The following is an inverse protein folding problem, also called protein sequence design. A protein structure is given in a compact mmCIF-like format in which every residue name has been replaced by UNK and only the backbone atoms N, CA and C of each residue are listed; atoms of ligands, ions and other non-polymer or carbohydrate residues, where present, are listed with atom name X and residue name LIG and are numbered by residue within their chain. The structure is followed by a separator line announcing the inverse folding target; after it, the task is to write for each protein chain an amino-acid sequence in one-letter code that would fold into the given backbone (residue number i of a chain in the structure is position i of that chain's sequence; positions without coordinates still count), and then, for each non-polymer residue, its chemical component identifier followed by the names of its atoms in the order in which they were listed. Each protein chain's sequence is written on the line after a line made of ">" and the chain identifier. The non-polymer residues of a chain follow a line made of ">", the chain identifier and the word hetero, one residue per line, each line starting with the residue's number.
data_IF_744927274605
#
_entry.id   IF_744927274605
#
_cell.length_a   1.000
_cell.length_b   1.000
_cell.length_c   1.000
_cell.angle_alpha   90.00
_cell.angle_beta   90.00
_cell.angle_gamma   90.00
#
_symmetry.space_group_name_H-M   'P 1'
#
loop_
_entity.id
_entity.type
_entity.pdbx_description
1 polymer ?
#
# COMPACT_ATOMS: atom_id res chain seq x y z
N UNK A 1 33.25 14.34 -54.62
CA UNK A 1 33.06 13.75 -53.90
C UNK A 1 31.94 14.55 -53.79
N UNK A 2 30.41 13.49 -54.39
CA UNK A 2 29.17 13.36 -54.68
C UNK A 2 28.73 13.87 -53.37
N UNK A 3 28.00 14.45 -52.77
CA UNK A 3 26.70 14.05 -51.48
C UNK A 3 25.85 13.46 -52.49
N UNK A 4 25.62 12.01 -51.84
CA UNK A 4 24.70 11.38 -52.67
C UNK A 4 22.86 12.11 -51.65
N UNK A 5 21.75 12.27 -52.48
CA UNK A 5 21.33 12.63 -51.31
C UNK A 5 19.86 11.92 -50.68
N UNK A 6 19.80 11.96 -49.54
CA UNK A 6 19.18 11.68 -48.23
C UNK A 6 17.97 11.65 -48.86
N UNK A 7 17.28 10.69 -49.22
CA UNK A 7 15.79 10.40 -49.76
C UNK A 7 15.25 10.08 -48.70
N UNK A 8 13.85 10.85 -48.15
CA UNK A 8 13.05 10.73 -46.80
C UNK A 8 12.20 9.66 -47.74
N UNK A 9 12.18 8.72 -46.72
CA UNK A 9 11.06 7.34 -47.50
C UNK A 9 9.88 7.58 -46.77
N UNK A 10 8.75 8.06 -46.83
CA UNK A 10 7.47 8.05 -45.66
C UNK A 10 6.72 6.92 -46.86
N UNK A 11 5.79 6.30 -45.57
CA UNK A 11 5.11 5.13 -45.94
C UNK A 11 5.79 3.75 -45.45
N UNK A 12 6.01 2.95 -44.55
CA UNK A 12 4.89 2.04 -44.42
C UNK A 12 4.08 1.68 -43.30
N UNK A 13 2.60 1.76 -44.11
CA UNK A 13 1.13 1.17 -43.71
C UNK A 13 1.41 -0.55 -43.45
N UNK A 14 0.39 -0.96 -42.35
CA UNK A 14 -0.18 -2.32 -42.78
C UNK A 14 0.49 -2.95 -42.19
N UNK A 15 0.57 -3.71 -40.82
CA UNK A 15 0.61 -4.75 -40.43
C UNK A 15 -0.11 -5.04 -39.11
N UNK A 16 -1.65 -6.04 -39.65
CA UNK A 16 -2.61 -6.31 -38.93
C UNK A 16 -1.89 -7.45 -38.35
N UNK A 17 -1.68 -7.63 -37.17
CA UNK A 17 -2.18 -8.80 -36.20
C UNK A 17 -2.86 -8.84 -35.51
N UNK A 18 -4.07 -8.83 -34.86
CA UNK A 18 -4.74 -10.49 -34.55
C UNK A 18 -4.89 -10.83 -32.91
N UNK A 19 -5.77 -10.61 -32.64
CA UNK A 19 -6.54 -11.10 -31.41
C UNK A 19 -5.51 -11.64 -30.41
N UNK A 20 -5.95 -10.74 -29.31
CA UNK A 20 -6.16 -11.18 -27.80
C UNK A 20 -7.32 -10.55 -27.21
N UNK A 21 -8.23 -11.10 -27.14
CA UNK A 21 -9.57 -11.01 -26.07
C UNK A 21 -9.10 -10.49 -24.70
N UNK A 22 -9.03 -9.54 -24.61
CA UNK A 22 -9.40 -9.18 -22.94
C UNK A 22 -11.05 -8.84 -22.65
N UNK A 23 -11.06 -9.81 -21.90
CA UNK A 23 -12.50 -10.39 -21.53
C UNK A 23 -13.49 -8.64 -21.30
N UNK A 24 -14.47 -8.89 -21.40
CA UNK A 24 -15.55 -7.85 -21.71
C UNK A 24 -16.32 -8.25 -19.64
N UNK A 25 -15.85 -7.61 -19.01
CA UNK A 25 -16.43 -7.60 -17.99
C UNK A 25 -17.21 -6.05 -16.60
N UNK A 26 -17.48 -5.20 -17.84
CA UNK A 26 -18.42 -4.38 -17.03
C UNK A 26 -19.43 -4.28 -17.71
N UNK A 27 -20.55 -4.31 -16.71
CA UNK A 27 -21.64 -4.73 -17.39
C UNK A 27 -22.93 -5.07 -16.60
N UNK A 28 -23.07 -4.71 -15.39
CA UNK A 28 -24.57 -4.59 -14.64
C UNK A 28 -24.54 -4.42 -13.11
N UNK A 29 -24.20 -3.34 -12.72
CA UNK A 29 -24.48 -3.12 -11.60
C UNK A 29 -25.84 -1.98 -11.44
N UNK A 30 -26.75 -2.38 -10.36
CA UNK A 30 -27.93 -1.00 -10.77
C UNK A 30 -27.32 -0.23 -10.17
N UNK A 31 -27.82 1.27 -10.57
CA UNK A 31 -27.56 2.80 -9.96
C UNK A 31 -28.13 2.55 -8.15
N UNK A 32 -27.46 2.45 -7.25
CA UNK A 32 -27.30 2.56 -6.11
C UNK A 32 -26.93 4.30 -6.04
N UNK A 33 -28.03 4.70 -5.28
CA UNK A 33 -28.29 5.98 -4.98
C UNK A 33 -27.02 6.45 -4.35
N UNK A 34 -26.63 7.72 -4.73
CA UNK A 34 -25.73 8.50 -4.49
C UNK A 34 -25.97 8.96 -2.83
N UNK A 35 -26.05 8.43 -2.08
CA UNK A 35 -25.80 8.87 -0.39
C UNK A 35 -24.22 9.68 -0.51
N UNK A 36 -24.58 11.07 -0.72
CA UNK A 36 -23.70 12.21 -0.66
C UNK A 36 -23.70 12.02 0.74
N UNK A 37 -22.18 11.74 1.12
CA UNK A 37 -21.98 11.81 2.35
C UNK A 37 -21.97 13.55 2.54
N UNK A 38 -22.86 14.53 2.57
CA UNK A 38 -22.37 15.96 3.52
C UNK A 38 -21.37 16.11 4.67
N UNK A 39 -20.49 16.50 4.07
CA UNK A 39 -19.11 16.41 4.91
C UNK A 39 -19.56 18.17 5.66
N UNK A 40 -19.91 17.31 7.25
CA UNK A 40 -20.10 18.15 7.96
C UNK A 40 -19.57 16.95 9.20
N UNK A 41 -18.25 17.85 9.50
CA UNK A 41 -17.89 17.64 11.00
C UNK A 41 -16.50 17.82 10.86
N UNK A 42 -16.05 19.01 11.31
CA UNK A 42 -14.93 19.83 11.76
C UNK A 42 -14.23 18.35 12.63
N UNK A 43 -13.62 17.52 12.53
CA UNK A 43 -12.53 16.31 12.82
C UNK A 43 -11.60 17.11 13.84
N UNK A 44 -11.78 17.80 14.88
CA UNK A 44 -10.67 17.81 15.87
C UNK A 44 -9.79 16.87 16.22
N UNK A 45 -8.77 16.94 15.18
CA UNK A 45 -8.02 15.59 16.24
C UNK A 45 -7.34 15.95 17.75
N UNK A 46 -7.91 15.94 18.39
CA UNK A 46 -7.10 15.65 19.78
C UNK A 46 -5.93 14.25 19.50
N UNK A 47 -4.65 14.79 19.58
CA UNK A 47 -3.57 14.22 19.73
C UNK A 47 -3.58 13.32 20.79
N UNK A 48 -3.98 12.11 21.01
CA UNK A 48 -4.30 10.58 21.86
C UNK A 48 -2.47 11.30 22.57
N UNK A 49 -2.60 11.59 24.10
CA UNK A 49 -2.21 11.30 24.70
C UNK A 49 -1.83 9.77 25.42
N UNK A 50 -1.94 9.45 24.67
CA UNK A 50 -1.13 7.75 25.34
C UNK A 50 0.06 8.19 25.92
N UNK A 51 0.44 9.20 26.64
CA UNK A 51 1.07 9.31 27.45
C UNK A 51 1.34 8.79 28.54
N UNK A 52 0.91 7.16 28.34
CA UNK A 52 1.41 6.21 29.71
C UNK A 52 2.44 7.52 30.69
N UNK A 53 2.48 7.84 31.95
CA UNK A 53 3.21 8.35 32.75
C UNK A 53 4.30 7.08 33.09
N UNK A 54 5.41 7.49 32.25
CA UNK A 54 6.77 6.96 31.69
C UNK A 54 7.70 8.04 31.72
N UNK A 55 8.08 8.77 33.07
CA UNK A 55 9.30 9.23 33.47
C UNK A 55 10.08 9.46 32.24
N UNK A 56 10.45 10.79 31.65
CA UNK A 56 11.69 11.06 30.73
C UNK A 56 12.53 10.86 30.58
N UNK A 57 12.92 9.73 30.75
CA UNK A 57 14.57 8.98 31.13
C UNK A 57 13.98 7.72 30.00
N UNK A 58 12.78 7.15 29.69
CA UNK A 58 12.51 5.85 29.29
C UNK A 58 12.20 6.08 27.68
N UNK A 59 12.17 7.67 27.22
CA UNK A 59 11.15 7.75 25.61
C UNK A 59 12.76 8.26 24.91
N UNK A 60 13.62 9.02 25.33
CA UNK A 60 15.17 9.44 25.12
C UNK A 60 15.43 8.07 24.24
N UNK A 61 15.48 7.07 25.21
CA UNK A 61 16.00 5.45 25.42
C UNK A 61 15.20 4.80 23.92
N UNK A 62 14.04 5.11 24.01
CA UNK A 62 13.36 4.52 22.88
C UNK A 62 13.29 4.88 21.37
N UNK A 63 13.69 6.44 21.69
CA UNK A 63 13.93 7.29 19.85
C UNK A 63 15.15 6.53 19.98
N UNK A 64 16.04 6.88 20.65
CA UNK A 64 17.42 5.93 19.83
C UNK A 64 16.93 4.56 19.20
N UNK A 65 16.59 3.99 20.12
CA UNK A 65 16.47 2.21 19.41
C UNK A 65 15.79 2.49 17.95
N UNK A 66 14.77 3.03 17.79
CA UNK A 66 14.06 3.48 16.19
C UNK A 66 15.65 3.78 15.29
N UNK A 67 16.46 4.96 15.92
CA UNK A 67 17.18 5.32 14.91
C UNK A 67 18.42 4.62 14.54
N UNK A 68 18.53 3.40 15.00
CA UNK A 68 19.31 1.98 15.09
C UNK A 68 18.92 1.73 13.60
N UNK A 69 17.32 1.45 13.92
CA UNK A 69 16.54 0.56 12.71
C UNK A 69 16.61 1.48 11.29
N UNK A 70 17.44 0.71 10.33
CA UNK A 70 17.92 1.15 8.95
C UNK A 70 16.25 1.53 8.11
N UNK A 71 15.71 1.04 8.66
CA UNK A 71 13.90 1.06 7.93
C UNK A 71 13.38 2.27 8.29
N UNK A 72 13.53 2.57 9.69
CA UNK A 72 13.25 3.94 10.34
C UNK A 72 13.26 5.54 9.75
N UNK A 73 12.53 6.01 9.29
CA UNK A 73 12.25 7.50 9.12
C UNK A 73 11.19 8.56 9.70
N UNK A 74 11.74 9.87 9.56
CA UNK A 74 10.78 10.41 10.29
C UNK A 74 10.66 11.49 8.92
N UNK A 75 10.06 12.05 8.78
CA UNK A 75 9.36 13.26 7.89
C UNK A 75 8.44 14.54 8.48
N UNK A 76 8.24 15.37 8.18
CA UNK A 76 7.39 16.55 8.61
C UNK A 76 6.70 16.90 7.24
N UNK A 77 5.08 16.88 7.37
CA UNK A 77 4.09 16.89 6.46
C UNK A 77 3.54 18.11 6.56
N UNK A 78 2.74 18.77 6.06
CA UNK A 78 2.28 20.36 6.10
C UNK A 78 0.27 19.73 6.15
N UNK A 79 0.08 19.71 6.88
CA UNK A 79 -1.82 19.37 7.08
C UNK A 79 -2.55 20.57 7.48
N UNK A 80 -3.72 21.21 6.52
CA UNK A 80 -4.29 22.49 7.59
C UNK A 80 -3.44 23.85 7.71
N UNK A 81 -2.13 23.59 7.31
CA UNK A 81 -1.14 24.69 7.56
C UNK A 81 -0.53 24.34 8.78
N UNK A 82 -0.85 23.26 9.25
CA UNK A 82 0.03 22.82 10.57
C UNK A 82 1.35 22.05 10.13
N UNK A 83 2.30 21.69 10.99
CA UNK A 83 3.71 21.06 10.56
C UNK A 83 2.92 19.30 11.29
N UNK A 84 3.44 18.84 10.84
CA UNK A 84 2.92 17.56 11.70
C UNK A 84 4.37 16.46 11.37
N UNK A 85 4.85 16.07 12.24
CA UNK A 85 5.92 15.10 12.23
C UNK A 85 4.98 13.65 12.13
N UNK A 86 5.75 12.92 11.26
CA UNK A 86 5.42 11.43 10.76
C UNK A 86 6.15 10.65 10.96
N UNK A 87 6.42 9.81 11.78
CA UNK A 87 7.28 8.48 11.86
C UNK A 87 7.13 7.51 11.13
N UNK A 88 8.02 6.67 10.14
CA UNK A 88 6.89 5.72 9.40
C UNK A 88 8.60 4.62 9.18
N UNK A 89 8.17 3.19 9.10
CA UNK A 89 8.40 2.35 8.87
C UNK A 89 8.79 1.97 7.86
N UNK A 90 9.75 1.77 6.55
CA UNK A 90 10.34 1.52 5.65
C UNK A 90 10.13 -0.24 5.29
N UNK A 91 9.88 -0.82 4.33
CA UNK A 91 10.49 -2.23 3.76
C UNK A 91 10.69 -2.56 2.78
N UNK A 92 11.90 -3.31 2.33
CA UNK A 92 12.58 -3.27 1.25
C UNK A 92 11.76 -3.98 -0.32
N UNK A 93 11.76 -3.28 -1.07
CA UNK A 93 11.57 -4.46 -2.58
C UNK A 93 11.76 -5.23 -2.91
N UNK A 94 12.61 -5.94 -1.69
CA UNK A 94 13.30 -7.41 -2.09
C UNK A 94 12.53 -8.30 -1.80
N UNK A 95 11.78 -9.32 -3.28
CA UNK A 95 11.12 -10.34 -2.70
C UNK A 95 12.32 -11.32 -1.31
N UNK A 96 11.31 -11.69 -0.78
CA UNK A 96 11.38 -12.89 0.63
C UNK A 96 11.33 -12.00 1.81
N UNK A 97 11.54 -10.62 2.08
CA UNK A 97 11.82 -9.96 2.86
C UNK A 97 10.31 -9.70 3.46
N UNK A 98 10.48 -10.04 5.01
CA UNK A 98 8.89 -9.87 5.72
C UNK A 98 8.55 -8.08 5.64
N UNK A 99 7.17 -8.23 4.45
CA UNK A 99 6.54 -7.17 5.18
C UNK A 99 6.47 -6.21 6.88
N UNK A 100 6.64 -5.01 6.67
CA UNK A 100 6.85 -4.40 8.17
C UNK A 100 5.68 -3.45 8.35
N UNK A 101 4.95 -2.89 8.91
CA UNK A 101 3.72 -2.05 9.36
C UNK A 101 4.18 -0.71 9.48
N UNK A 102 3.73 0.09 8.30
CA UNK A 102 4.27 1.80 7.93
C UNK A 102 4.37 2.21 9.43
N UNK A 103 3.14 2.10 10.04
CA UNK A 103 2.91 2.93 10.97
C UNK A 103 3.53 2.07 12.51
N UNK A 104 3.60 0.83 12.86
CA UNK A 104 4.42 1.08 14.22
C UNK A 104 5.54 -0.05 13.79
N UNK A 105 5.79 -0.54 12.42
CA UNK A 105 7.10 -1.43 12.43
C UNK A 105 7.31 -2.72 12.55
N UNK A 106 5.99 -3.27 13.54
CA UNK A 106 5.62 -4.52 13.55
C UNK A 106 6.13 -5.45 12.01
N UNK A 107 6.12 -6.43 11.84
CA UNK A 107 6.72 -7.54 11.27
C UNK A 107 5.34 -8.36 10.97
N UNK A 108 4.86 -8.45 9.81
CA UNK A 108 3.82 -9.94 9.15
C UNK A 108 4.80 -10.54 9.08
N UNK A 109 3.50 -11.85 9.50
CA UNK A 109 4.10 -13.09 8.74
C UNK A 109 3.84 -13.18 7.44
N UNK A 110 4.09 -12.28 6.42
CA UNK A 110 3.98 -12.27 5.14
C UNK A 110 5.23 -11.62 4.35
N UNK A 111 5.97 -12.14 3.27
CA UNK A 111 6.78 -11.89 2.68
C UNK A 111 6.25 -10.96 1.53
N UNK A 112 7.54 -10.45 0.72
CA UNK A 112 7.27 -9.43 0.20
C UNK A 112 7.35 -10.41 -1.27
N UNK A 113 6.59 -10.09 -2.39
CA UNK A 113 6.47 -11.21 -3.29
C UNK A 113 5.59 -12.36 -3.36
N UNK A 114 5.44 -12.40 -2.28
CA UNK A 114 4.34 -13.67 -2.15
C UNK A 114 2.84 -13.57 -2.20
N UNK A 115 2.15 -14.90 -2.52
CA UNK A 115 1.21 -14.29 -2.89
C UNK A 115 -0.11 -13.44 -1.87
N UNK A 116 0.21 -14.18 -0.63
CA UNK A 116 -0.33 -13.62 0.84
C UNK A 116 0.03 -11.54 0.99
N UNK A 117 0.74 -11.10 0.11
CA UNK A 117 1.02 -9.68 -0.14
C UNK A 117 0.11 -9.30 0.04
N UNK A 118 -1.01 -9.41 -1.12
CA UNK A 118 -2.18 -9.06 -1.26
C UNK A 118 -3.52 -8.66 -0.01
N UNK A 119 -3.03 -9.39 0.39
CA UNK A 119 -3.89 -9.17 2.42
C UNK A 119 -3.61 -7.75 2.77
N UNK A 120 -2.59 -7.05 2.56
CA UNK A 120 -2.33 -5.52 2.70
C UNK A 120 -2.36 -4.87 2.09
N UNK A 121 -2.56 -3.40 2.48
CA UNK A 121 -2.62 -2.25 1.54
C UNK A 121 -0.63 -1.86 1.66
N UNK A 122 -0.57 -2.08 0.24
CA UNK A 122 0.93 -1.68 -0.22
C UNK A 122 0.81 -0.44 -1.08
N UNK A 123 1.74 0.88 -0.45
CA UNK A 123 1.78 1.61 -1.08
C UNK A 123 3.22 1.97 -1.15
N UNK A 124 3.93 2.34 -2.60
CA UNK A 124 5.39 2.94 -2.95
C UNK A 124 5.41 4.44 -2.27
N UNK A 125 6.76 4.37 -0.98
CA UNK A 125 6.63 5.68 -0.53
C UNK A 125 8.07 5.80 -1.44
N UNK A 126 7.80 7.55 -2.49
CA UNK A 126 8.85 8.49 -2.97
C UNK A 126 8.88 9.61 -1.83
N UNK A 127 8.69 9.63 -1.31
CA UNK A 127 8.98 11.05 -0.15
C UNK A 127 10.79 11.00 -0.07
N UNK A 128 11.27 11.89 -0.88
CA UNK A 128 12.50 12.35 -1.09
C UNK A 128 13.44 11.96 -0.49
N UNK A 129 13.85 10.85 -0.38
CA UNK A 129 14.75 10.04 0.20
C UNK A 129 15.92 10.15 -0.61
N UNK A 130 17.35 10.53 -0.34
CA UNK A 130 18.37 10.44 -1.23
C UNK A 130 18.89 9.05 -2.07
N UNK A 131 18.50 7.74 -1.27
CA UNK A 131 18.64 6.67 -1.22
C UNK A 131 17.40 6.25 -2.49
N UNK A 132 18.04 6.11 -3.50
CA UNK A 132 17.39 5.46 -5.00
C UNK A 132 16.45 4.75 -4.70
N UNK A 133 16.22 4.06 -3.37
CA UNK A 133 15.79 2.41 -3.35
C UNK A 133 14.41 2.76 -3.10
N UNK A 134 13.47 2.30 -4.20
CA UNK A 134 12.03 1.88 -3.71
C UNK A 134 11.66 1.54 -3.05
N UNK A 135 11.16 2.13 -2.05
CA UNK A 135 10.86 1.62 -0.61
C UNK A 135 9.10 1.28 -0.72
N UNK A 136 8.33 0.40 0.01
CA UNK A 136 7.36 -0.15 0.17
C UNK A 136 7.00 0.32 2.06
N UNK A 137 5.68 1.17 1.74
CA UNK A 137 5.16 0.84 3.30
C UNK A 137 3.68 -0.40 3.42
N UNK A 138 3.35 -0.93 3.96
CA UNK A 138 2.05 -2.28 4.45
C UNK A 138 1.37 -1.45 5.70
N UNK A 139 0.35 -1.84 5.07
CA UNK A 139 -0.70 -1.34 6.25
C UNK A 139 -1.72 -2.40 6.40
N UNK A 140 -2.72 -2.55 7.34
CA UNK A 140 -3.87 -3.50 7.47
C UNK A 140 -4.35 -3.27 6.84
N UNK A 141 -5.01 -1.79 6.29
CA UNK A 141 -6.39 -1.30 5.35
C UNK A 141 -5.44 -0.26 4.98
N UNK A 142 -6.26 0.52 3.96
CA UNK A 142 -6.21 2.08 3.59
C UNK A 142 -6.14 3.12 4.39
N UNK A 143 -7.52 3.10 5.10
CA UNK A 143 -7.71 3.71 6.05
C UNK A 143 -6.91 4.04 7.33
N UNK A 144 -5.91 2.82 7.71
CA UNK A 144 -4.69 2.93 8.48
C UNK A 144 -3.69 4.07 8.10
N UNK A 145 -3.27 3.63 6.54
CA UNK A 145 -2.52 4.36 5.78
C UNK A 145 -2.94 6.06 5.46
N UNK A 146 -4.43 6.15 5.21
CA UNK A 146 -5.17 7.73 5.35
C UNK A 146 -4.99 7.95 6.91
N UNK A 147 -4.53 7.23 7.75
CA UNK A 147 -4.60 8.15 9.34
C UNK A 147 -3.26 8.29 9.65
N UNK A 148 -2.23 7.54 9.19
CA UNK A 148 -0.94 7.50 9.00
C UNK A 148 -0.33 8.81 8.70
N UNK A 149 -0.27 8.69 7.28
CA UNK A 149 0.16 10.04 6.50
C UNK A 149 -0.57 11.15 6.16
N UNK A 150 -2.11 11.52 6.56
CA UNK A 150 -2.80 12.06 6.86
C UNK A 150 -3.41 12.64 4.92
N UNK A 151 -3.40 11.59 4.22
CA UNK A 151 -3.28 11.55 3.03
C UNK A 151 -4.35 10.71 2.19
N UNK A 152 -5.92 11.40 1.70
CA UNK A 152 -7.24 10.47 1.53
C UNK A 152 -6.71 9.93 0.25
N UNK A 153 -6.96 8.49 0.64
CA UNK A 153 -7.12 7.42 -0.82
C UNK A 153 -8.23 7.45 -1.52
N UNK A 154 -8.27 7.36 -2.95
CA UNK A 154 -9.66 7.78 -3.43
C UNK A 154 -10.60 6.73 -3.29
N UNK A 155 -11.87 6.17 -2.96
CA UNK A 155 -12.66 5.31 -3.34
C UNK A 155 -12.73 4.66 -3.79
N UNK A 156 -12.69 4.40 -5.30
CA UNK A 156 -12.25 3.69 -6.30
C UNK A 156 -10.96 2.52 -5.56
N UNK A 157 -9.89 2.94 -5.23
CA UNK A 157 -8.95 2.41 -5.23
C UNK A 157 -9.08 1.85 -3.41
N UNK A 158 -9.65 1.90 -2.87
CA UNK A 158 -10.43 1.58 -1.49
C UNK A 158 -11.15 0.19 -1.45
N UNK A 159 -12.04 0.55 -2.99
CA UNK A 159 -13.20 -0.90 -3.44
C UNK A 159 -12.33 -1.68 -4.18
N UNK A 160 -11.28 -1.40 -5.00
CA UNK A 160 -10.56 -2.45 -5.42
C UNK A 160 -9.90 -3.26 -4.69
N UNK A 161 -9.00 -2.71 -3.73
CA UNK A 161 -8.42 -2.97 -2.44
C UNK A 161 -9.30 -4.33 -1.95
N UNK A 162 -10.58 -3.83 -1.17
CA UNK A 162 -11.44 -4.70 -0.68
C UNK A 162 -11.44 -6.02 -1.53
N UNK A 163 -11.51 -5.66 -2.86
CA UNK A 163 -12.39 -6.75 -3.28
C UNK A 163 -11.00 -7.88 -3.52
N UNK A 164 -9.95 -7.12 -4.40
CA UNK A 164 -8.99 -8.33 -4.37
C UNK A 164 -8.14 -9.04 -2.78
N UNK A 165 -8.27 -8.26 -1.69
CA UNK A 165 -8.17 -8.82 -0.52
C UNK A 165 -9.23 -9.80 -0.35
N UNK A 166 -10.73 -9.64 -0.83
CA UNK A 166 -11.62 -10.51 -0.91
C UNK A 166 -10.93 -12.10 -1.09
N UNK A 167 -10.45 -11.72 -2.30
CA UNK A 167 -10.47 -13.14 -3.17
C UNK A 167 -9.20 -14.04 -2.46
N UNK A 168 -7.96 -13.25 -2.33
CA UNK A 168 -6.75 -13.27 -1.69
C UNK A 168 -7.25 -14.18 -0.24
N UNK A 169 -8.34 -13.53 0.22
CA UNK A 169 -8.84 -14.23 2.03
C UNK A 169 -8.92 -15.84 1.67
N UNK A 170 -10.31 -16.02 0.85
CA UNK A 170 -10.69 -16.94 0.02
C UNK A 170 -9.45 -18.12 -0.20
N UNK A 171 -8.84 -17.66 -1.26
CA UNK A 171 -7.84 -18.53 -1.26
C UNK A 171 -6.71 -19.12 -0.89
N UNK A 172 -6.50 -18.13 0.39
CA UNK A 172 -5.49 -18.74 1.64
C UNK A 172 -6.45 -19.83 2.79
N UNK A 173 -7.98 -19.21 2.89
CA UNK A 173 -8.19 -20.24 3.26
C UNK A 173 -8.69 -21.27 2.88
N UNK A 174 -8.96 -21.76 1.98
CA UNK A 174 -8.94 -22.99 0.83
C UNK A 174 -7.97 -23.99 0.79
N UNK A 175 -6.62 -22.83 0.55
CA UNK A 175 -4.91 -23.71 0.37
C UNK A 175 -4.55 -24.43 2.01
N UNK A 176 -5.19 -23.46 3.05
CA UNK A 176 -4.77 -23.84 4.64
C UNK A 176 -6.30 -25.50 4.63
N UNK A 177 -7.22 -24.98 3.91
CA UNK A 177 -8.09 -26.20 4.62
C UNK A 177 -7.30 -27.88 3.75
N UNK A 178 -7.00 -27.58 2.22
CA UNK A 178 -6.21 -28.13 1.37
C UNK A 178 -5.44 -29.12 1.73
N UNK A 179 -4.44 -28.18 2.51
CA UNK A 179 -3.17 -28.70 3.79
C UNK A 179 -3.77 -28.96 4.99
N UNK A 180 -4.34 -29.75 5.27
CA UNK A 180 -5.13 -30.54 6.63
C UNK A 180 -5.80 -31.62 6.08
N UNK A 181 -5.19 -32.46 4.96
CA UNK A 181 -6.08 -34.04 4.76
C UNK A 181 -5.75 -34.45 5.56
N UNK A 182 -7.23 -34.45 6.75
CA UNK A 182 -7.13 -35.78 7.77
C UNK A 182 -8.07 -35.46 8.85
N UNK A 183 -8.56 -34.22 9.15
CA UNK A 183 -9.77 -33.98 10.78
C UNK A 183 -11.29 -34.13 9.86
N UNK A 184 -11.17 -35.39 10.03
CA UNK A 184 -12.80 -36.21 9.70
C UNK A 184 -13.39 -35.73 11.11
N UNK A 185 -14.75 -35.02 11.20
CA UNK A 185 -15.87 -34.89 12.34
C UNK A 185 -16.44 -36.27 12.51
N UNK A 186 -16.24 -36.61 13.14
CA UNK A 186 -16.59 -38.02 14.02
C UNK A 186 -18.08 -37.63 14.54
N UNK A 187 -18.80 -37.61 13.97
CA UNK A 187 -20.55 -37.54 14.42
C UNK A 187 -20.71 -38.31 15.42
#
# INVERSE_FOLDING_TARGET
>A
MFYEDDHFHPNNSDNEMEGNEVGSYMLLSPPVERHMYELNEEYTYEPNEYSGNTTGTNRKNLDEYKMIDKGFRKTTIINNGQRLDIEYYLTSNTPGSLARDGMTGGRFDVRVGSNDEHLLFKVGCAIGTPDNDLTLLFYNSPEDYEKHMFHPVSPEHKEAWRNKRAIAMKLRDEKRAAARPGFVTVR
#
